data_IF_633370203124
#
_entry.id   IF_633370203124
#
_cell.length_a   1.000
_cell.length_b   1.000
_cell.length_c   1.000
_cell.angle_alpha   90.00
_cell.angle_beta   90.00
_cell.angle_gamma   90.00
#
_symmetry.space_group_name_H-M   'P 1'
#
loop_
_entity.id
_entity.type
_entity.pdbx_description
1 polymer ?
#
# COMPACT_ATOMS: atom_id res chain seq x y z
N UNK A 1 -13.66 2.36 -11.21
CA UNK A 1 -11.89 2.51 -11.42
C UNK A 1 -11.35 1.12 -10.58
N UNK A 2 -10.74 0.24 -10.70
CA UNK A 2 -9.87 -0.22 -10.20
C UNK A 2 -8.60 -0.38 -10.20
N UNK A 3 -7.60 0.12 -9.59
CA UNK A 3 -6.10 0.57 -9.43
C UNK A 3 -5.58 -1.38 -9.29
N UNK A 4 -5.07 -1.31 -10.39
CA UNK A 4 -4.30 -2.56 -10.20
C UNK A 4 -2.97 -3.09 -9.74
N UNK A 5 -2.16 -1.60 -9.23
CA UNK A 5 -1.37 -1.63 -8.14
C UNK A 5 -1.01 -0.71 -7.35
N UNK A 6 -1.19 0.35 -7.80
CA UNK A 6 -1.49 1.75 -6.92
C UNK A 6 -0.32 2.15 -6.38
N UNK A 7 0.56 2.39 -7.64
CA UNK A 7 2.11 2.48 -7.00
C UNK A 7 2.31 4.04 -6.23
N UNK A 8 1.35 5.25 -6.59
CA UNK A 8 0.98 6.20 -5.59
C UNK A 8 1.02 5.91 -4.11
N UNK A 9 0.15 4.89 -3.90
CA UNK A 9 0.14 4.58 -2.25
C UNK A 9 1.53 4.12 -1.49
N UNK A 10 2.25 3.15 -2.57
CA UNK A 10 3.59 2.92 -2.33
C UNK A 10 4.60 4.12 -2.14
N UNK A 11 4.53 5.49 -3.56
CA UNK A 11 5.55 6.31 -3.23
C UNK A 11 5.03 7.04 -2.14
N UNK A 12 3.61 7.04 -1.41
CA UNK A 12 2.84 8.16 -0.56
C UNK A 12 3.78 7.41 0.75
N UNK A 13 3.51 5.99 0.81
CA UNK A 13 4.31 5.23 2.31
C UNK A 13 5.59 5.73 2.15
N UNK A 14 6.49 5.59 1.30
CA UNK A 14 7.98 6.02 1.23
C UNK A 14 8.64 6.98 1.73
N UNK A 15 7.07 7.83 0.97
CA UNK A 15 7.84 9.19 1.24
C UNK A 15 7.20 9.99 2.87
N UNK A 16 6.79 8.64 3.65
CA UNK A 16 5.93 8.99 5.34
C UNK A 16 4.82 9.48 5.51
N UNK A 17 4.00 9.30 3.84
CA UNK A 17 2.81 9.77 4.31
C UNK A 17 1.59 8.96 4.46
N UNK A 18 0.83 8.82 5.28
CA UNK A 18 -0.50 7.61 4.81
C UNK A 18 -1.19 7.89 4.08
N UNK A 19 -2.09 6.60 3.68
CA UNK A 19 -3.16 6.68 2.74
C UNK A 19 -4.31 6.77 3.13
N UNK A 20 -5.19 7.08 2.46
CA UNK A 20 -6.81 7.11 2.38
C UNK A 20 -6.92 6.06 0.77
N UNK A 21 -7.83 5.18 1.43
CA UNK A 21 -7.81 4.23 -0.32
C UNK A 21 -8.91 3.35 -0.12
N UNK A 22 -9.74 2.94 -1.49
CA UNK A 22 -10.72 2.23 -1.53
C UNK A 22 -10.42 0.94 -1.27
N UNK A 23 -11.11 0.02 -0.72
CA UNK A 23 -10.75 -1.50 -0.40
C UNK A 23 -11.05 -2.51 -1.48
N UNK A 24 -9.83 -2.30 -2.70
CA UNK A 24 -10.31 -3.19 -3.72
C UNK A 24 -8.83 -3.01 -4.37
N UNK A 25 -8.78 -4.09 -5.07
CA UNK A 25 -7.62 -4.23 -5.46
C UNK A 25 -5.77 -4.15 -5.20
N UNK A 26 -4.78 -3.67 -5.69
CA UNK A 26 -3.68 -2.89 -5.46
C UNK A 26 -3.78 -2.40 -3.58
N UNK A 27 -4.60 -1.34 -3.87
CA UNK A 27 -4.74 -0.70 -2.30
C UNK A 27 -4.86 -1.93 -1.06
N UNK A 28 -5.40 -3.17 -1.10
CA UNK A 28 -5.76 -4.14 -0.26
C UNK A 28 -4.32 -4.92 0.29
N UNK A 29 -3.18 -4.64 -0.89
CA UNK A 29 -1.70 -5.31 -0.47
C UNK A 29 -0.90 -4.29 0.18
N UNK A 30 -1.56 -2.86 -0.40
CA UNK A 30 -0.47 -1.71 -0.29
C UNK A 30 -0.66 -1.46 1.50
N UNK A 31 -2.27 -0.90 1.41
CA UNK A 31 -2.37 0.01 2.65
C UNK A 31 -2.84 -0.96 3.75
N UNK A 32 -2.15 -1.17 4.84
CA UNK A 32 -2.46 -1.64 5.92
C UNK A 32 -3.60 -0.80 6.62
N UNK A 33 -4.70 -0.98 7.04
CA UNK A 33 -6.01 -0.30 7.41
C UNK A 33 -5.61 -0.60 9.35
N UNK A 34 -5.46 0.93 9.49
CA UNK A 34 -5.01 1.38 10.86
C UNK A 34 -3.70 1.23 11.21
N UNK A 35 -2.80 1.22 10.21
CA UNK A 35 -0.91 1.07 10.54
C UNK A 35 -0.70 1.97 9.39
N UNK A 36 -1.03 1.54 8.50
CA UNK A 36 -0.80 2.89 7.13
C UNK A 36 -1.10 3.80 6.13
N UNK A 37 -2.50 3.83 6.77
CA UNK A 37 -3.56 4.66 6.12
C UNK A 37 -5.05 4.30 6.62
N UNK A 38 -5.92 4.62 6.07
CA UNK A 38 -7.61 4.02 6.17
C UNK A 38 -8.28 3.33 5.15
N UNK A 39 -8.71 1.85 5.13
CA UNK A 39 -9.62 1.58 3.54
C UNK A 39 -11.37 1.99 4.08
N UNK A 40 -12.08 2.43 2.52
CA UNK A 40 -13.00 2.31 2.82
C UNK A 40 -13.75 1.82 1.86
N UNK A 41 -15.01 1.23 2.24
CA UNK A 41 -15.39 -0.14 1.71
C UNK A 41 -16.53 0.21 0.40
N UNK A 42 -16.84 1.26 0.30
CA UNK A 42 -17.76 1.47 -0.25
C UNK A 42 -17.35 3.52 -1.19
N UNK A 43 -18.18 3.06 -2.49
CA UNK A 43 -17.50 4.47 -3.75
C UNK A 43 -18.40 5.26 -3.81
N UNK A 44 -18.77 5.84 -2.03
CA UNK A 44 -19.76 6.78 -1.45
C UNK A 44 -19.05 8.11 -1.45
N UNK A 45 -19.78 9.06 -0.72
CA UNK A 45 -19.36 10.26 -0.21
C UNK A 45 -19.25 9.92 1.13
N UNK A 46 -20.25 9.03 1.67
CA UNK A 46 -20.39 9.13 2.76
C UNK A 46 -19.45 7.88 3.17
N UNK A 47 -18.92 7.17 3.32
CA UNK A 47 -17.96 5.66 3.28
C UNK A 47 -16.74 6.87 3.18
N UNK A 48 -16.52 7.93 2.56
CA UNK A 48 -14.99 8.82 2.28
C UNK A 48 -15.41 9.33 3.42
N UNK A 49 -16.49 10.51 3.79
CA UNK A 49 -15.87 10.94 4.19
C UNK A 49 -15.69 10.47 6.06
N UNK A 50 -16.23 9.43 6.62
CA UNK A 50 -16.32 8.52 7.31
C UNK A 50 -14.68 8.19 7.85
N UNK A 51 -14.17 7.73 6.62
CA UNK A 51 -12.92 7.05 6.77
C UNK A 51 -11.86 8.29 6.85
N UNK A 52 -12.36 9.51 6.23
CA UNK A 52 -11.49 10.86 6.54
C UNK A 52 -11.10 11.37 8.12
N UNK A 53 -12.67 11.25 9.00
CA UNK A 53 -12.88 11.38 10.26
C UNK A 53 -12.21 10.16 11.09
N UNK A 54 -12.28 9.34 11.04
CA UNK A 54 -11.41 8.02 11.35
C UNK A 54 -10.22 8.44 11.22
N UNK A 55 -9.28 8.69 10.10
CA UNK A 55 -8.12 9.09 9.90
C UNK A 55 -7.58 10.13 10.97
N UNK A 56 -8.31 11.19 10.67
CA UNK A 56 -7.99 12.83 11.69
C UNK A 56 -7.81 12.33 13.58
N UNK A 57 -8.19 10.79 13.51
CA UNK A 57 -7.99 10.67 15.31
C UNK A 57 -6.80 9.68 15.39
N UNK A 58 -5.88 9.15 14.07
CA UNK A 58 -5.21 8.28 14.41
C UNK A 58 -3.89 9.47 14.02
N UNK A 59 -2.84 8.18 14.54
CA UNK A 59 -1.28 8.79 14.64
C UNK A 59 -0.65 7.86 13.90
N UNK A 60 0.01 8.20 13.31
CA UNK A 60 0.90 7.47 11.54
C UNK A 60 2.15 8.10 12.49
N UNK A 61 3.08 6.95 12.38
CA UNK A 61 4.81 7.03 12.61
C UNK A 61 5.47 7.16 11.02
N UNK A 62 5.84 8.02 10.64
CA UNK A 62 6.60 8.04 9.25
C UNK A 62 7.79 6.95 9.07
N UNK A 63 8.36 6.27 9.88
CA UNK A 63 9.52 5.51 10.32
C UNK A 63 8.60 3.83 10.03
N UNK A 64 7.69 4.14 10.34
CA UNK A 64 6.19 2.30 10.20
C UNK A 64 5.91 2.50 8.89
N UNK A 65 5.69 3.63 8.43
CA UNK A 65 5.39 3.86 6.87
C UNK A 65 6.63 3.35 5.66
N UNK A 66 7.28 4.21 6.04
CA UNK A 66 8.49 3.90 5.08
C UNK A 66 9.27 2.30 5.09
N UNK A 67 8.85 1.88 6.18
CA UNK A 67 9.53 0.22 6.97
C UNK A 67 8.08 0.03 5.85
N UNK A 68 7.13 -0.24 5.79
CA UNK A 68 6.30 -0.86 5.06
C UNK A 68 6.09 -0.52 3.77
N UNK A 69 6.93 0.56 3.12
CA UNK A 69 6.54 0.64 1.50
C UNK A 69 8.18 0.06 1.13
N UNK A 70 8.75 -0.61 1.92
CA UNK A 70 10.55 -1.49 1.80
C UNK A 70 10.17 -2.82 1.13
N UNK A 71 8.68 -3.18 0.77
CA UNK A 71 8.81 -4.46 0.93
C UNK A 71 8.28 -4.60 -0.52
N UNK A 72 8.24 -2.99 -1.53
CA UNK A 72 8.21 -3.00 -2.73
C UNK A 72 9.65 -2.26 -3.37
N UNK A 73 10.66 -2.37 -2.29
CA UNK A 73 11.98 -1.99 -2.89
C UNK A 73 12.30 -2.67 -4.08
N UNK A 74 12.85 -1.90 -4.89
CA UNK A 74 13.47 -2.48 -6.18
C UNK A 74 14.77 -3.49 -6.50
N UNK A 75 15.68 -3.79 -5.09
CA UNK A 75 16.19 -4.50 -5.22
C UNK A 75 15.58 -5.89 -4.97
N UNK A 76 14.41 -5.75 -3.68
CA UNK A 76 13.88 -7.00 -3.33
C UNK A 76 13.26 -7.63 -4.77
N UNK A 77 12.62 -6.87 -5.79
CA UNK A 77 12.22 -7.26 -6.75
C UNK A 77 13.28 -8.16 -7.84
N UNK A 78 14.25 -7.51 -8.11
CA UNK A 78 15.10 -8.00 -8.90
C UNK A 78 15.98 -9.46 -8.02
N UNK A 79 15.90 -9.10 -7.26
CA UNK A 79 16.41 -10.79 -6.02
C UNK A 79 15.43 -11.45 -5.98
N UNK A 80 14.44 -11.51 -6.33
CA UNK A 80 13.07 -12.61 -6.50
C UNK A 80 12.56 -12.69 -7.79
N UNK A 81 12.64 -12.05 -8.34
CA UNK A 81 12.33 -12.29 -10.14
C UNK A 81 13.59 -12.93 -10.92
N UNK A 82 14.84 -12.65 -10.53
CA UNK A 82 16.14 -14.06 -10.70
C UNK A 82 16.03 -14.85 -10.12
N UNK A 83 15.67 -15.12 -9.01
CA UNK A 83 15.73 -16.82 -8.50
C UNK A 83 14.53 -17.18 -9.15
N UNK A 84 13.12 -16.46 -9.39
CA UNK A 84 12.46 -17.17 -9.82
C UNK A 84 12.98 -17.76 -11.20
N UNK A 85 13.13 -16.85 -12.41
CA UNK A 85 13.67 -17.47 -13.64
C UNK A 85 14.82 -18.34 -13.29
N UNK A 86 16.41 -18.22 -12.59
CA UNK A 86 16.82 -19.18 -12.24
C UNK A 86 16.16 -21.00 -11.70
N UNK A 87 15.19 -21.03 -11.04
CA UNK A 87 14.74 -21.89 -10.73
C UNK A 87 13.79 -22.80 -11.61
N UNK A 88 13.51 -22.00 -13.06
CA UNK A 88 12.91 -22.88 -14.01
C UNK A 88 13.84 -22.75 -15.13
N UNK A 89 14.59 -23.03 -15.34
CA UNK A 89 15.71 -23.13 -16.04
C UNK A 89 16.23 -24.26 -16.10
N UNK A 90 15.89 -24.98 -16.95
CA UNK A 90 17.04 -26.47 -17.43
C UNK A 90 18.28 -26.73 -16.56
N UNK A 91 18.51 -27.56 -15.88
CA UNK A 91 19.99 -28.09 -15.73
C UNK A 91 21.05 -27.75 -16.92
#
# INVERSE_FOLDING_TARGET
AEEDFGIAAVEALAAGTPVIAYAKGGALDIVQDGESGVLFADQTVESLVAAMQRFETMSFLPATLHRKAKRFDKGLFDTKIRKIVQDQLPR
#
